data_IF_156251166734
#
_entry.id   IF_156251166734
#
_cell.length_a   1.000
_cell.length_b   1.000
_cell.length_c   1.000
_cell.angle_alpha   90.00
_cell.angle_beta   90.00
_cell.angle_gamma   90.00
#
_symmetry.space_group_name_H-M   'P 1'
#
loop_
_entity.id
_entity.type
_entity.pdbx_description
1 polymer ?
#
# COMPACT_ATOMS: atom_id res chain seq x y z
N UNK A 1 8.13 0.56 28.51
CA UNK A 1 6.98 -0.35 27.54
C UNK A 1 6.52 -0.07 26.36
N UNK A 2 6.94 -0.71 25.30
CA UNK A 2 7.72 -1.57 24.95
C UNK A 2 8.34 -1.25 23.88
N UNK A 3 9.95 -1.87 24.05
CA UNK A 3 10.51 -1.58 22.52
C UNK A 3 10.67 -2.82 21.48
N UNK A 4 10.57 -3.93 22.06
CA UNK A 4 10.41 -5.70 21.61
C UNK A 4 9.65 -5.58 20.26
N UNK A 5 9.06 -4.58 19.53
CA UNK A 5 8.46 -4.98 18.25
C UNK A 5 8.71 -4.56 17.14
N UNK A 6 10.03 -3.58 17.57
CA UNK A 6 10.68 -3.02 15.96
C UNK A 6 11.63 -3.87 15.29
N UNK A 7 12.16 -4.65 15.35
CA UNK A 7 12.78 -5.67 15.06
C UNK A 7 12.58 -7.42 14.87
N UNK A 8 12.61 -8.20 14.06
CA UNK A 8 12.96 -9.40 14.15
C UNK A 8 14.36 -9.49 15.26
N UNK A 9 15.29 -8.92 15.67
CA UNK A 9 16.14 -8.98 16.67
C UNK A 9 15.92 -8.69 17.91
N UNK A 10 16.16 -9.20 19.01
CA UNK A 10 16.19 -8.05 19.69
C UNK A 10 17.32 -7.85 20.15
N UNK A 11 16.71 -6.44 20.29
CA UNK A 11 18.01 -5.45 20.29
C UNK A 11 17.88 -4.54 21.54
N UNK A 12 18.98 -4.30 22.29
CA UNK A 12 18.90 -3.71 23.51
C UNK A 12 18.74 -2.38 23.26
N UNK A 13 18.66 -1.71 24.35
CA UNK A 13 18.34 -0.07 24.35
C UNK A 13 19.60 0.78 23.37
N UNK A 14 20.75 0.24 23.77
CA UNK A 14 21.90 0.88 22.78
C UNK A 14 21.60 0.66 21.08
N UNK A 15 21.09 -0.29 20.87
CA UNK A 15 21.35 -0.85 19.13
C UNK A 15 19.69 -0.67 18.99
N UNK A 16 18.91 -0.18 19.65
CA UNK A 16 17.67 0.16 19.61
C UNK A 16 17.66 1.47 18.78
N UNK A 17 18.86 2.45 20.27
CA UNK A 17 18.86 3.75 19.94
C UNK A 17 19.51 3.96 18.15
N UNK A 18 21.02 3.41 18.31
CA UNK A 18 21.46 3.55 16.79
C UNK A 18 20.79 2.87 15.48
N UNK A 19 20.03 2.02 15.60
CA UNK A 19 18.97 1.43 14.84
C UNK A 19 18.15 2.88 14.48
N UNK A 20 17.11 3.48 15.24
CA UNK A 20 16.72 4.58 15.36
C UNK A 20 16.97 5.69 14.37
N UNK A 21 18.63 5.80 14.78
CA UNK A 21 19.02 7.21 14.07
C UNK A 21 19.51 6.68 12.77
N UNK A 22 19.97 5.31 12.60
CA UNK A 22 20.55 4.96 11.21
C UNK A 22 19.13 5.57 10.17
N UNK A 23 17.79 5.20 10.61
CA UNK A 23 16.18 5.79 9.85
C UNK A 23 16.49 6.96 9.76
N UNK A 24 17.21 8.20 10.50
CA UNK A 24 16.94 9.12 10.11
C UNK A 24 17.86 9.91 8.83
N UNK A 25 18.70 8.96 8.23
CA UNK A 25 19.13 9.16 7.48
C UNK A 25 18.48 8.92 6.16
N UNK A 26 17.28 8.13 6.14
CA UNK A 26 16.30 7.85 5.32
C UNK A 26 14.83 8.82 5.22
N UNK A 27 14.86 9.81 6.50
CA UNK A 27 13.98 10.43 6.33
C UNK A 27 13.86 11.37 5.57
N UNK A 28 14.74 12.02 4.78
CA UNK A 28 14.71 12.96 3.66
C UNK A 28 14.81 12.61 2.18
N UNK A 29 14.56 10.94 1.76
CA UNK A 29 14.54 10.09 0.44
C UNK A 29 13.05 10.18 0.55
N UNK A 30 12.68 10.25 -1.03
CA UNK A 30 11.30 9.93 -1.36
C UNK A 30 11.21 8.39 -1.24
N UNK A 31 9.86 7.96 -0.39
CA UNK A 31 9.69 6.80 -0.24
C UNK A 31 8.36 6.51 -1.35
N UNK A 32 8.11 5.12 -1.76
CA UNK A 32 7.17 4.83 -2.76
C UNK A 32 7.30 3.56 -2.23
N UNK A 33 5.66 3.24 -2.29
CA UNK A 33 5.55 2.01 -1.69
C UNK A 33 4.40 1.24 -3.24
N UNK A 34 4.64 0.50 -3.85
CA UNK A 34 4.19 -0.84 -4.89
C UNK A 34 3.54 -1.91 -4.52
N UNK A 35 2.46 -1.49 -4.57
CA UNK A 35 1.10 -2.75 -4.36
C UNK A 35 0.71 -3.37 -5.42
N UNK A 36 0.76 -4.47 -5.23
CA UNK A 36 -0.12 -5.38 -6.56
C UNK A 36 -0.21 -6.74 -6.73
N UNK A 37 -1.17 -7.61 -6.82
CA UNK A 37 -0.94 -9.06 -6.77
C UNK A 37 0.25 -9.95 -7.64
N UNK A 38 0.45 -11.35 -7.93
CA UNK A 38 1.61 -11.95 -8.07
C UNK A 38 1.30 -12.19 -9.52
N UNK A 39 2.14 -11.80 -10.40
CA UNK A 39 2.45 -11.60 -11.89
C UNK A 39 1.55 -10.43 -12.26
N UNK A 40 1.35 -9.05 -11.53
CA UNK A 40 0.52 -7.98 -12.18
C UNK A 40 2.11 -7.10 -12.95
N UNK A 41 3.02 -7.38 -13.24
CA UNK A 41 4.33 -6.82 -13.98
C UNK A 41 5.06 -5.43 -12.83
N UNK A 42 4.70 -5.23 -11.26
CA UNK A 42 5.23 -4.89 -10.65
C UNK A 42 6.60 -4.00 -10.85
N UNK A 43 7.23 -6.02 -10.66
CA UNK A 43 9.23 -5.80 -10.55
C UNK A 43 9.16 -5.12 -11.75
N UNK A 44 9.02 -5.57 -12.70
CA UNK A 44 9.87 -4.87 -14.21
C UNK A 44 9.27 -3.24 -14.69
N UNK A 45 7.78 -2.72 -13.99
CA UNK A 45 7.54 -1.73 -13.85
C UNK A 45 8.47 -0.60 -13.00
N UNK A 46 8.76 -1.56 -11.49
CA UNK A 46 9.97 -0.74 -11.17
C UNK A 46 11.08 -0.77 -11.15
N UNK A 47 11.71 -1.70 -12.03
CA UNK A 47 13.26 -1.45 -12.20
C UNK A 47 13.12 -0.62 -13.56
N UNK A 48 12.70 -0.48 -14.56
CA UNK A 48 11.93 0.93 -15.40
C UNK A 48 12.01 1.86 -14.72
N UNK A 49 11.68 1.95 -13.91
CA UNK A 49 11.12 3.38 -13.08
C UNK A 49 12.60 3.69 -12.42
N UNK A 50 13.31 3.07 -11.17
CA UNK A 50 14.20 3.10 -10.41
C UNK A 50 15.46 3.56 -11.85
N UNK A 51 15.79 2.93 -12.64
CA UNK A 51 16.86 2.98 -13.36
C UNK A 51 16.38 4.83 -14.25
N UNK A 52 15.22 4.69 -14.59
CA UNK A 52 15.33 6.18 -15.63
C UNK A 52 15.60 7.21 -14.16
N UNK A 53 14.66 7.59 -13.42
CA UNK A 53 14.90 8.31 -12.28
C UNK A 53 15.79 8.42 -10.75
N UNK A 54 16.66 7.29 -11.20
CA UNK A 54 18.27 7.33 -10.38
C UNK A 54 17.25 6.74 -8.75
N UNK A 55 15.95 6.20 -9.00
CA UNK A 55 16.16 5.43 -7.69
C UNK A 55 16.63 3.99 -7.07
N UNK A 56 16.38 3.54 -6.08
CA UNK A 56 16.21 2.61 -5.93
C UNK A 56 15.19 1.20 -5.92
N UNK A 57 15.52 0.33 -6.70
CA UNK A 57 13.93 -0.95 -6.39
C UNK A 57 14.42 -1.90 -5.21
N UNK A 58 13.63 -1.65 -4.54
CA UNK A 58 13.98 -2.77 -3.14
C UNK A 58 12.53 -3.96 -3.58
N UNK A 59 13.17 -4.53 -4.36
CA UNK A 59 11.52 -5.52 -4.53
C UNK A 59 11.76 -7.21 -3.22
N UNK A 60 10.97 -6.62 -2.43
CA UNK A 60 10.75 -7.51 -1.77
C UNK A 60 10.52 -9.03 -1.76
N UNK A 61 9.96 -9.78 -3.13
CA UNK A 61 9.88 -10.76 -3.39
C UNK A 61 11.22 -11.75 -3.66
N UNK A 62 12.45 -10.71 -3.66
CA UNK A 62 13.20 -10.65 -4.46
C UNK A 62 14.45 -10.93 -3.23
N UNK A 63 14.67 -10.29 -2.32
CA UNK A 63 14.53 -10.00 -1.16
C UNK A 63 15.14 -11.73 -0.03
N UNK A 64 13.39 -11.84 0.15
CA UNK A 64 12.99 -13.29 0.30
C UNK A 64 13.36 -14.28 -0.19
N UNK A 65 13.14 -13.80 -1.38
CA UNK A 65 13.93 -15.64 -2.57
C UNK A 65 15.47 -15.69 -2.06
N UNK A 66 16.41 -14.32 -1.90
CA UNK A 66 17.42 -14.46 -1.83
C UNK A 66 18.11 -14.74 -0.05
N UNK A 67 17.14 -14.27 0.71
CA UNK A 67 17.57 -15.01 2.11
C UNK A 67 16.76 -16.25 2.15
N UNK A 68 15.54 -16.92 1.63
CA UNK A 68 15.34 -18.44 1.28
C UNK A 68 16.00 -19.26 0.82
N UNK A 69 17.36 -18.90 -0.04
CA UNK A 69 18.51 -19.38 -0.43
C UNK A 69 19.82 -19.47 0.45
N UNK A 70 19.66 -18.98 1.56
CA UNK A 70 20.78 -19.05 1.99
C UNK A 70 20.53 -20.30 3.45
N UNK A 71 21.57 -21.09 3.15
CA UNK A 71 21.55 -22.41 4.16
C UNK A 71 21.53 -22.10 5.81
N UNK A 72 20.80 -21.37 5.98
CA UNK A 72 20.19 -21.28 7.46
C UNK A 72 18.94 -21.02 8.24
N UNK A 73 18.74 -21.45 9.27
CA UNK A 73 17.73 -21.80 9.85
C UNK A 73 16.58 -20.76 9.46
N UNK A 74 16.77 -19.40 9.57
CA UNK A 74 15.78 -18.46 8.91
C UNK A 74 15.38 -18.44 7.86
N UNK A 75 16.62 -18.72 6.68
CA UNK A 75 16.23 -18.74 5.50
C UNK A 75 15.52 -20.43 5.20
N UNK A 76 15.51 -21.50 5.52
CA UNK A 76 14.78 -22.31 5.78
C UNK A 76 13.29 -22.19 6.23
N UNK A 77 13.42 -21.18 7.29
CA UNK A 77 11.58 -20.89 7.89
C UNK A 77 10.71 -19.82 6.53
N UNK A 78 11.81 -18.87 5.93
CA UNK A 78 10.93 -18.28 5.22
C UNK A 78 10.98 -18.86 3.65
N UNK A 79 11.30 -19.30 3.15
CA UNK A 79 11.69 -20.41 2.31
C UNK A 79 10.09 -21.44 2.70
N UNK A 80 9.66 -21.83 3.60
CA UNK A 80 8.75 -22.86 4.30
C UNK A 80 7.64 -21.85 3.87
N UNK A 81 7.51 -20.78 4.45
CA UNK A 81 6.08 -20.00 5.10
C UNK A 81 5.52 -19.16 3.02
N UNK A 82 7.06 -19.00 2.44
CA UNK A 82 6.87 -18.77 0.87
C UNK A 82 6.54 -20.03 0.47
N UNK A 83 6.66 -20.85 0.52
CA UNK A 83 6.11 -22.25 -0.28
C UNK A 83 4.40 -22.57 -0.16
N UNK A 84 4.08 -21.42 1.19
CA UNK A 84 2.92 -21.93 1.40
C UNK A 84 1.66 -20.73 1.21
N UNK A 85 2.78 -20.10 -0.29
CA UNK A 85 2.19 -18.65 -0.13
C UNK A 85 1.77 -17.84 1.00
N UNK A 86 2.24 -18.05 1.98
CA UNK A 86 1.93 -17.44 3.23
C UNK A 86 2.82 -16.04 2.97
N UNK A 87 2.50 -14.99 4.18
CA UNK A 87 2.94 -13.45 4.38
C UNK A 87 4.14 -13.79 5.63
N UNK A 88 5.39 -13.66 5.55
CA UNK A 88 6.62 -13.52 6.41
C UNK A 88 6.49 -12.79 7.51
N UNK A 89 6.76 -12.80 8.91
CA UNK A 89 6.18 -12.05 9.47
C UNK A 89 6.90 -10.90 9.84
N UNK A 90 6.03 -9.35 9.98
CA UNK A 90 6.28 -8.14 9.75
C UNK A 90 7.23 -7.58 9.97
N UNK A 91 8.11 -7.70 11.66
CA UNK A 91 9.34 -7.68 11.81
C UNK A 91 10.13 -7.67 10.93
N UNK A 92 10.34 -9.27 10.46
CA UNK A 92 11.65 -10.00 9.27
C UNK A 92 11.39 -8.89 8.48
N UNK A 93 9.93 -8.46 7.54
CA UNK A 93 9.82 -7.87 6.56
C UNK A 93 10.59 -6.09 6.38
N UNK A 94 10.25 -5.62 7.70
CA UNK A 94 10.88 -4.73 7.55
C UNK A 94 12.36 -4.47 7.91
N UNK A 95 12.68 -4.94 8.79
CA UNK A 95 14.63 -5.28 8.81
C UNK A 95 15.14 -5.34 7.70
N UNK A 96 14.43 -5.92 6.30
CA UNK A 96 14.66 -6.66 5.46
C UNK A 96 15.08 -5.28 4.59
N UNK A 97 13.72 -4.59 4.47
CA UNK A 97 13.28 -3.55 3.77
C UNK A 97 14.41 -2.28 4.08
N UNK A 98 14.59 -2.30 5.52
CA UNK A 98 15.50 -1.09 5.97
C UNK A 98 16.63 -1.41 5.85
N UNK A 99 17.15 -2.65 5.98
CA UNK A 99 19.05 -3.08 5.92
C UNK A 99 19.13 -2.21 4.55
N UNK A 100 18.31 -2.98 3.35
CA UNK A 100 18.53 -2.77 1.77
C UNK A 100 18.68 -1.31 1.72
N UNK A 101 17.60 -0.51 2.30
CA UNK A 101 17.47 1.00 2.18
C UNK A 101 18.90 1.52 2.79
N UNK A 102 18.89 1.21 3.73
CA UNK A 102 20.41 1.78 4.47
C UNK A 102 21.39 1.48 4.11
N UNK A 103 21.45 0.03 3.44
CA UNK A 103 23.14 0.21 2.41
C UNK A 103 22.66 0.97 1.33
N UNK A 104 21.80 2.08 0.98
CA UNK A 104 22.11 2.59 -0.19
C UNK A 104 21.30 4.26 -0.19
N UNK A 105 22.37 5.03 1.06
CA UNK A 105 22.04 6.39 1.38
C UNK A 105 22.00 6.78 0.71
N UNK A 106 22.84 7.16 -0.72
CA UNK A 106 22.83 7.90 -1.76
C UNK A 106 21.80 7.91 -2.78
N UNK A 107 20.81 7.13 -3.00
CA UNK A 107 19.39 6.92 -3.77
C UNK A 107 19.01 8.47 -3.82
N UNK A 108 18.53 8.95 -4.87
CA UNK A 108 17.36 9.54 -4.29
C UNK A 108 16.17 9.52 -3.89
N UNK A 109 15.44 8.13 -4.35
CA UNK A 109 14.69 7.75 -3.45
C UNK A 109 14.55 6.42 -3.62
N UNK A 110 13.16 5.24 -2.94
CA UNK A 110 13.26 4.19 -2.86
C UNK A 110 11.71 3.91 -3.46
N UNK A 111 11.33 2.55 -4.29
CA UNK A 111 10.48 2.15 -4.52
C UNK A 111 10.73 0.74 -3.95
N UNK A 112 9.69 0.43 -2.90
CA UNK A 112 9.13 -0.90 -2.51
C UNK A 112 8.59 -1.44 -3.40
N UNK A 113 8.88 -2.82 -4.06
CA UNK A 113 7.80 -3.55 -4.60
C UNK A 113 7.14 -4.62 -4.15
N UNK A 114 6.65 -4.82 -4.09
CA UNK A 114 5.11 -5.71 -3.21
C UNK A 114 5.45 -5.46 -1.46
N UNK A 115 5.40 -4.09 -1.48
CA UNK A 115 5.27 -3.81 0.01
C UNK A 115 4.05 -2.47 -0.01
N UNK A 116 3.32 -2.16 1.25
CA UNK A 116 3.03 -3.51 2.24
C UNK A 116 2.34 -4.63 1.58
N UNK A 117 2.59 -5.52 2.04
CA UNK A 117 1.41 -6.70 2.11
C UNK A 117 0.07 -6.95 2.92
N UNK A 118 0.20 -6.08 4.28
CA UNK A 118 -0.88 -6.30 5.50
C UNK A 118 -0.71 -4.83 5.99
N UNK A 119 -1.94 -4.84 6.79
CA UNK A 119 -1.75 -3.40 7.63
C UNK A 119 -1.10 -3.47 8.66
N UNK A 120 -0.23 -4.03 9.31
CA UNK A 120 0.77 -4.01 10.26
C UNK A 120 2.10 -3.70 9.49
N UNK A 121 2.32 -3.76 8.45
CA UNK A 121 3.45 -3.59 7.86
C UNK A 121 3.47 -2.24 7.25
N UNK A 122 2.35 -1.59 7.06
CA UNK A 122 2.15 0.13 6.90
C UNK A 122 2.27 0.62 8.18
N UNK A 123 1.41 0.10 8.93
CA UNK A 123 1.25 1.01 10.67
C UNK A 123 3.02 1.14 11.02
N UNK A 124 3.55 -0.04 10.77
CA UNK A 124 4.63 -0.61 12.10
C UNK A 124 6.02 0.32 10.72
N UNK A 125 5.86 0.40 9.38
CA UNK A 125 7.53 0.93 8.93
C UNK A 125 6.54 2.65 8.80
N UNK A 126 5.47 3.11 9.19
CA UNK A 126 5.49 4.43 9.06
C UNK A 126 5.59 4.85 10.86
N UNK A 127 5.55 3.95 11.79
CA UNK A 127 6.03 4.22 13.22
C UNK A 127 7.82 4.53 13.14
N UNK A 128 7.91 3.50 12.28
CA UNK A 128 9.65 3.37 12.27
C UNK A 128 10.29 4.50 11.75
N UNK A 129 9.95 5.02 10.75
CA UNK A 129 10.05 6.06 9.59
C UNK A 129 9.70 7.98 10.29
N UNK A 130 8.87 7.68 11.09
CA UNK A 130 8.09 8.68 11.71
C UNK A 130 7.50 9.45 10.52
N UNK A 131 6.84 9.22 9.75
CA UNK A 131 6.26 9.34 8.73
C UNK A 131 5.52 8.20 7.76
N UNK A 132 4.83 8.77 6.65
CA UNK A 132 4.19 8.24 5.55
C UNK A 132 5.16 8.08 4.42
N UNK A 133 4.88 7.06 3.38
CA UNK A 133 5.41 7.12 2.24
C UNK A 133 4.47 8.51 1.07
N UNK A 134 6.04 9.12 0.47
CA UNK A 134 5.67 10.21 -0.37
C UNK A 134 4.27 9.69 -1.18
N UNK A 135 3.63 8.73 -1.34
CA UNK A 135 2.90 7.95 -2.40
C UNK A 135 2.97 6.36 -2.76
N UNK A 136 1.60 5.76 -2.74
CA UNK A 136 1.19 4.22 -3.02
C UNK A 136 0.89 4.31 -4.45
N UNK A 137 1.19 3.26 -5.43
CA UNK A 137 1.08 3.34 -6.19
C UNK A 137 0.20 1.73 -6.23
N UNK A 138 -0.64 1.62 -7.37
CA UNK A 138 -1.39 0.24 -7.42
C UNK A 138 -1.64 -0.44 -8.42
N UNK A 139 -1.08 -1.34 -8.70
CA UNK A 139 -1.45 -2.07 -10.03
C UNK A 139 -2.62 -3.10 -9.63
N UNK A 140 -3.34 -2.65 -10.72
CA UNK A 140 -4.46 -3.99 -11.14
C UNK A 140 -4.18 -4.49 -12.10
N UNK A 141 -4.81 -5.74 -12.39
CA UNK A 141 -4.31 -6.40 -13.13
C UNK A 141 -5.63 -7.89 -13.05
N UNK A 142 -5.87 -8.31 -13.96
CA UNK A 142 -6.98 -9.34 -13.99
C UNK A 142 -6.46 -10.76 -13.14
N UNK A 143 -7.28 -11.26 -12.33
CA UNK A 143 -6.74 -12.49 -12.15
C UNK A 143 -6.90 -13.65 -12.75
N UNK A 144 -6.81 -14.00 -14.09
CA UNK A 144 -6.60 -14.49 -15.05
C UNK A 144 -5.51 -14.04 -15.48
N UNK A 145 -5.38 -12.73 -15.82
CA UNK A 145 -3.97 -12.44 -16.22
C UNK A 145 -2.40 -12.61 -15.00
N UNK A 146 -3.15 -12.79 -13.88
CA UNK A 146 -1.77 -13.16 -13.35
C UNK A 146 -2.21 -14.33 -12.96
N UNK A 147 -2.53 -15.30 -13.28
CA UNK A 147 -2.50 -16.46 -12.96
C UNK A 147 -1.55 -17.26 -14.39
N UNK A 148 -2.59 -16.78 -15.23
CA UNK A 148 -1.43 -17.13 -16.58
C UNK A 148 -0.10 -16.27 -16.43
N UNK A 149 0.46 -15.53 -16.47
CA UNK A 149 1.79 -15.03 -16.43
C UNK A 149 2.54 -15.70 -15.03
N UNK A 150 1.81 -16.00 -14.07
CA UNK A 150 3.01 -16.48 -12.71
C UNK A 150 2.91 -18.07 -13.27
N UNK A 151 2.15 -18.47 -13.60
CA UNK A 151 2.29 -20.25 -13.91
C UNK A 151 3.62 -20.41 -15.36
N UNK A 152 3.37 -19.49 -16.35
CA UNK A 152 4.10 -19.33 -17.44
C UNK A 152 5.58 -19.19 -16.75
N UNK A 153 5.44 -18.76 -15.76
CA UNK A 153 7.15 -17.99 -15.13
C UNK A 153 7.48 -19.25 -14.11
N UNK A 154 6.47 -20.07 -13.84
CA UNK A 154 6.54 -20.88 -13.37
C UNK A 154 7.45 -22.51 -14.20
N UNK A 155 6.54 -22.67 -14.95
CA UNK A 155 7.11 -23.49 -16.15
C UNK A 155 8.41 -23.72 -16.41
N UNK A 156 8.91 -21.65 -16.57
CA UNK A 156 10.58 -21.57 -17.10
C UNK A 156 11.49 -22.05 -15.72
N UNK A 157 10.68 -22.36 -14.66
CA UNK A 157 11.71 -23.03 -13.53
C UNK A 157 12.46 -21.70 -12.91
N UNK A 158 11.90 -20.44 -13.07
CA UNK A 158 12.14 -18.93 -12.66
C UNK A 158 12.25 -18.96 -11.14
N UNK A 159 10.65 -19.64 -10.68
CA UNK A 159 10.52 -19.22 -9.00
C UNK A 159 10.05 -20.85 -8.60
N UNK A 160 9.92 -21.28 -7.33
CA UNK A 160 9.67 -22.12 -7.14
C UNK A 160 8.44 -21.67 -6.01
N UNK A 161 8.12 -20.85 -5.95
CA UNK A 161 6.43 -20.54 -5.07
C UNK A 161 5.76 -19.65 -6.41
N UNK A 162 6.03 -20.60 -7.40
CA UNK A 162 4.94 -20.51 -8.79
C UNK A 162 4.13 -21.31 -9.13
N UNK A 163 4.37 -22.68 -8.31
CA UNK A 163 3.12 -23.74 -8.58
C UNK A 163 2.14 -23.43 -8.27
N UNK A 164 1.28 -24.26 -8.63
CA UNK A 164 -0.33 -24.28 -9.24
C UNK A 164 -0.53 -24.01 -7.98
N UNK A 165 -0.43 -24.62 -6.99
CA UNK A 165 -1.35 -25.02 -5.49
C UNK A 165 -0.86 -23.85 -4.54
N UNK A 166 0.49 -23.51 -5.08
CA UNK A 166 1.13 -21.78 -4.04
C UNK A 166 0.03 -20.51 -4.75
N UNK A 167 0.33 -20.22 -6.22
CA UNK A 167 -0.38 -19.33 -6.53
C UNK A 167 -1.88 -19.06 -5.86
N UNK A 168 -2.38 -20.27 -6.17
CA UNK A 168 -4.02 -19.65 -5.79
C UNK A 168 -3.84 -19.23 -4.30
N UNK A 169 -3.25 -19.84 -3.32
CA UNK A 169 -2.94 -18.98 -2.18
C UNK A 169 -2.78 -17.71 -1.74
N UNK A 170 -1.21 -17.76 -2.87
CA UNK A 170 -0.67 -15.93 -2.88
C UNK A 170 -1.77 -15.30 -3.59
N UNK A 171 -2.88 -15.53 -4.00
CA UNK A 171 -3.87 -14.43 -4.78
C UNK A 171 -4.86 -14.39 -3.57
N UNK A 172 -4.98 -15.35 -2.65
CA UNK A 172 -6.10 -15.22 -1.94
C UNK A 172 -5.61 -14.35 -0.66
N UNK A 173 -4.28 -15.06 -0.26
CA UNK A 173 -3.74 -13.39 0.88
C UNK A 173 -3.42 -12.49 0.33
N UNK A 174 -3.07 -12.02 -0.95
CA UNK A 174 -3.26 -10.97 -2.13
C UNK A 174 -4.56 -10.21 -1.52
N UNK A 175 -5.97 -10.81 -2.38
CA UNK A 175 -7.11 -10.05 -1.60
C UNK A 175 -7.63 -10.09 -0.38
N UNK A 176 -7.17 -10.70 0.47
CA UNK A 176 -7.86 -10.78 1.70
C UNK A 176 -6.83 -9.40 2.36
N UNK A 177 -5.80 -9.14 2.54
CA UNK A 177 -4.96 -8.50 2.99
C UNK A 177 -5.04 -7.41 2.55
N UNK A 178 -5.05 -6.89 1.27
CA UNK A 178 -4.86 -5.77 0.20
C UNK A 178 -5.85 -4.77 0.76
N UNK A 179 -7.46 -5.38 0.39
CA UNK A 179 -8.01 -3.93 0.87
C UNK A 179 -8.09 -3.10 2.52
N UNK A 180 -7.61 -3.90 3.18
CA UNK A 180 -7.34 -2.69 4.76
C UNK A 180 -5.81 -1.44 4.31
N UNK A 181 -5.14 -2.29 3.50
CA UNK A 181 -4.56 -1.05 3.12
C UNK A 181 -4.48 -0.51 2.22
N UNK A 182 -5.21 -0.66 0.99
CA UNK A 182 -5.98 0.50 0.48
C UNK A 182 -6.56 1.57 1.16
N UNK A 183 -7.63 0.91 1.48
CA UNK A 183 -8.36 1.90 2.71
C UNK A 183 -7.93 3.00 3.23
N UNK A 184 -6.64 2.38 4.15
CA UNK A 184 -5.75 3.22 4.94
C UNK A 184 -5.18 4.43 3.92
N UNK A 185 -4.38 4.11 3.02
CA UNK A 185 -3.79 5.05 2.21
C UNK A 185 -4.30 5.99 1.28
N UNK A 186 -5.87 5.46 0.84
CA UNK A 186 -7.21 6.16 0.68
C UNK A 186 -7.47 7.79 1.66
N UNK A 187 -7.74 7.02 2.77
CA UNK A 187 -7.98 7.97 3.82
C UNK A 187 -6.79 9.43 3.98
N UNK A 188 -5.19 8.78 3.68
CA UNK A 188 -4.38 9.94 3.41
C UNK A 188 -4.11 10.91 2.30
N UNK A 189 -5.09 10.00 1.34
CA UNK A 189 -4.77 10.53 0.04
C UNK A 189 -3.59 10.39 -0.85
N UNK A 190 -2.64 9.55 -0.49
CA UNK A 190 -1.52 8.82 -0.71
C UNK A 190 -1.68 8.16 -2.17
N UNK A 191 -2.77 7.35 -2.16
CA UNK A 191 -3.33 6.50 -3.28
C UNK A 191 -3.22 7.11 -4.75
N UNK A 192 -2.60 6.23 -5.71
CA UNK A 192 -2.59 6.58 -7.02
C UNK A 192 -2.69 5.43 -7.42
N UNK A 193 -3.71 5.32 -8.82
CA UNK A 193 -3.80 3.43 -9.16
C UNK A 193 -3.28 3.69 -10.82
N UNK A 194 -2.65 3.25 -11.27
CA UNK A 194 -1.54 2.81 -12.59
C UNK A 194 -2.63 1.96 -13.43
N UNK A 195 -3.36 1.88 -14.34
CA UNK A 195 -3.63 1.01 -15.44
C UNK A 195 -2.47 0.62 -15.90
N UNK A 196 -2.13 -1.15 -15.86
CA UNK A 196 -0.73 -1.13 -16.67
C UNK A 196 -1.35 -1.67 -18.30
N UNK A 197 -1.34 -0.71 -18.44
CA UNK A 197 -2.15 -0.86 -20.52
C UNK A 197 -1.14 -1.29 -21.81
N UNK A 198 -0.05 -1.84 -20.70
CA UNK A 198 0.94 -2.57 -20.97
C UNK A 198 1.18 -3.76 -20.98
N UNK A 199 0.14 -4.39 -20.34
CA UNK A 199 -0.46 -5.76 -20.24
C UNK A 199 -1.35 -6.00 -21.61
N UNK A 200 -1.01 -6.63 -22.66
CA UNK A 200 -1.87 -7.02 -23.77
C UNK A 200 -3.57 -7.84 -23.47
N UNK A 201 -3.88 -7.57 -22.23
CA UNK A 201 -5.02 -7.63 -22.20
C UNK A 201 -5.54 -6.61 -21.64
N UNK A 202 -6.78 -5.69 -21.95
CA UNK A 202 -7.00 -4.80 -21.09
C UNK A 202 -8.15 -5.47 -19.93
N UNK A 203 -9.23 -4.82 -19.20
CA UNK A 203 -9.85 -4.98 -17.84
C UNK A 203 -9.60 -5.67 -16.98
N UNK A 204 -9.60 -4.94 -15.87
CA UNK A 204 -11.26 -4.59 -14.99
C UNK A 204 -11.06 -3.77 -13.53
N UNK A 205 -11.82 -2.90 -13.83
CA UNK A 205 -12.32 -1.88 -12.30
C UNK A 205 -12.75 -2.42 -11.33
N UNK A 206 -12.80 -3.69 -11.35
CA UNK A 206 -14.15 -4.05 -10.29
C UNK A 206 -13.68 -4.20 -8.57
N UNK A 207 -12.46 -4.69 -8.55
CA UNK A 207 -12.09 -4.65 -7.01
C UNK A 207 -11.90 -3.16 -6.41
N UNK A 208 -11.40 -2.12 -6.76
CA UNK A 208 -11.69 -0.97 -6.53
C UNK A 208 -12.63 -0.34 -6.43
N UNK A 209 -13.76 -0.43 -7.37
CA UNK A 209 -15.52 -0.27 -7.01
C UNK A 209 -16.06 -1.41 -6.18
N UNK A 210 -15.60 -2.27 -5.26
CA UNK A 210 -15.88 -2.51 -4.42
C UNK A 210 -15.26 -2.00 -2.92
N UNK A 211 -13.93 -1.80 -3.21
CA UNK A 211 -13.79 -0.49 -1.69
C UNK A 211 -13.97 0.72 -1.65
N UNK A 212 -14.66 1.61 -3.23
CA UNK A 212 -15.29 2.36 -3.18
C UNK A 212 -16.60 1.96 -2.41
N UNK A 213 -17.39 1.67 -3.09
CA UNK A 213 -18.55 1.24 -2.39
C UNK A 213 -18.67 0.83 -0.57
N UNK A 214 -17.71 0.24 -0.63
CA UNK A 214 -17.51 0.04 1.12
C UNK A 214 -16.97 1.02 2.09
N UNK A 215 -16.27 1.98 1.75
CA UNK A 215 -15.88 3.04 1.96
C UNK A 215 -17.38 3.65 2.30
N UNK A 216 -17.63 4.42 1.40
CA UNK A 216 -19.09 4.80 1.09
C UNK A 216 -19.91 4.74 1.91
N UNK A 217 -20.05 3.26 2.56
CA UNK A 217 -21.50 3.07 3.13
C UNK A 217 -20.74 3.04 4.86
N UNK A 218 -19.48 2.51 5.33
CA UNK A 218 -19.00 3.01 6.56
C UNK A 218 -19.19 4.71 7.04
N UNK A 219 -19.57 5.34 6.01
CA UNK A 219 -20.06 6.95 6.88
C UNK A 219 -21.56 6.68 7.23
N UNK A 220 -21.36 6.99 8.30
CA UNK A 220 -22.76 7.06 9.76
C UNK A 220 -24.05 7.54 9.37
N UNK A 221 -24.96 6.88 9.72
CA UNK A 221 -26.63 7.08 9.18
C UNK A 221 -27.17 8.23 9.33
N UNK A 222 -26.33 9.37 9.84
CA UNK A 222 -27.01 10.93 10.30
C UNK A 222 -27.32 11.53 8.44
N UNK A 223 -26.16 11.28 7.91
CA UNK A 223 -26.36 12.07 6.41
C UNK A 223 -27.68 11.87 5.83
N UNK A 224 -28.06 10.28 5.75
CA UNK A 224 -29.10 10.31 4.92
C UNK A 224 -30.68 10.94 5.06
N UNK A 225 -30.63 10.95 6.29
CA UNK A 225 -32.22 12.08 6.79
C UNK A 225 -31.77 13.24 6.19
N UNK A 226 -30.61 13.88 5.62
CA UNK A 226 -30.81 15.61 5.62
C UNK A 226 -31.01 15.40 3.36
N UNK A 227 -30.67 14.36 3.35
CA UNK A 227 -31.19 14.74 1.61
C UNK A 227 -32.91 14.45 1.66
N UNK A 228 -33.21 14.19 1.86
CA UNK A 228 -34.85 13.68 2.07
C UNK A 228 -35.85 15.00 2.54
N UNK A 229 -35.04 15.73 2.88
CA UNK A 229 -35.94 17.04 3.19
C UNK A 229 -35.83 18.58 2.70
N UNK A 230 -34.90 18.20 1.31
CA UNK A 230 -34.28 19.40 0.51
C UNK A 230 -35.45 19.97 -0.80
N UNK A 231 -36.31 18.21 -0.87
CA UNK A 231 -37.17 18.44 -2.04
C UNK A 231 -38.08 18.35 -1.70
N UNK A 232 -38.64 19.09 -0.82
CA UNK A 232 -40.33 19.90 -0.94
C UNK A 232 -40.03 21.25 -0.71
N UNK A 233 -40.96 21.78 -0.84
CA UNK A 233 -41.05 23.24 -0.84
C UNK A 233 -40.29 24.40 -1.44
N UNK A 234 -40.26 24.83 -2.90
CA UNK A 234 -40.66 26.02 -3.20
C UNK A 234 -42.07 25.81 -3.55
N UNK A 235 -42.61 26.39 -2.57
CA UNK A 235 -44.09 27.34 -2.97
C UNK A 235 -45.05 27.71 -1.71
N UNK A 236 -45.41 28.84 -1.34
CA UNK A 236 -46.10 29.29 -0.08
C UNK A 236 -45.69 29.56 0.99
N UNK A 237 -45.61 31.61 1.00
CA UNK A 237 -45.74 32.41 1.80
C UNK A 237 -46.11 32.40 3.61
N UNK A 238 -45.65 33.68 3.71
CA UNK A 238 -45.76 34.55 5.31
C UNK A 238 -45.94 33.53 6.80
N UNK A 239 -45.12 34.31 7.72
CA UNK A 239 -45.58 33.88 8.63
C UNK A 239 -44.63 34.22 9.59
N UNK A 240 -44.56 35.50 10.50
CA UNK A 240 -44.01 36.51 11.64
C UNK A 240 -43.68 35.04 13.17
N UNK A 241 -42.28 35.78 13.49
CA UNK A 241 -42.28 35.59 15.19
C UNK A 241 -40.89 35.36 15.75
N UNK A 242 -40.46 35.96 16.43
CA UNK A 242 -39.23 36.19 17.90
C UNK A 242 -38.86 34.95 18.07
N UNK A 243 -36.97 35.35 17.74
CA UNK A 243 -36.89 35.46 19.04
C UNK A 243 -35.71 34.23 19.63
N UNK A 244 -34.22 34.72 20.16
CA UNK A 244 -33.11 34.56 20.66
C UNK A 244 -32.47 34.18 20.05
N UNK A 245 -31.23 34.70 20.36
CA UNK A 245 -29.84 34.58 20.85
C UNK A 245 -29.44 33.35 21.24
N UNK A 246 -28.45 32.28 20.64
CA UNK A 246 -27.33 31.57 21.69
C UNK A 246 -25.84 31.41 21.32
N UNK A 247 -24.73 32.55 20.87
CA UNK A 247 -23.73 32.12 20.77
C UNK A 247 -23.15 30.50 21.08
N UNK A 248 -22.72 30.05 20.35
CA UNK A 248 -21.93 29.03 20.71
C UNK A 248 -20.79 29.11 19.67
N UNK A 249 -19.50 28.92 19.71
CA UNK A 249 -18.28 29.10 18.70
C UNK A 249 -18.62 28.11 17.45
N UNK A 250 -18.61 28.62 16.19
CA UNK A 250 -18.05 28.36 15.14
C UNK A 250 -16.72 27.68 14.80
N UNK A 251 -16.56 26.05 15.61
CA UNK A 251 -15.74 25.51 14.57
C UNK A 251 -15.41 25.65 13.08
N UNK A 252 -14.43 26.06 12.37
CA UNK A 252 -13.94 25.53 11.17
C UNK A 252 -15.00 24.45 10.50
N UNK A 253 -15.94 24.18 10.02
CA UNK A 253 -16.41 23.03 9.43
C UNK A 253 -15.88 23.05 8.17
N UNK A 254 -14.23 22.54 8.05
CA UNK A 254 -13.77 21.69 6.49
C UNK A 254 -15.40 21.59 5.86
N UNK A 255 -15.39 22.07 4.66
CA UNK A 255 -16.15 21.53 3.72
C UNK A 255 -15.92 20.75 3.05
N UNK A 256 -16.92 19.62 2.19
CA UNK A 256 -16.63 18.56 1.53
C UNK A 256 -15.37 18.70 0.76
N UNK A 257 -14.04 17.92 1.23
CA UNK A 257 -12.68 18.21 0.46
C UNK A 257 -13.54 17.29 -1.05
N UNK A 258 -13.18 17.98 -2.02
CA UNK A 258 -12.99 17.24 -2.97
C UNK A 258 -12.34 16.03 -3.10
N UNK A 259 -13.67 15.28 -3.46
CA UNK A 259 -13.89 14.04 -4.16
C UNK A 259 -12.16 14.12 -5.56
N UNK A 260 -11.03 14.56 -5.27
CA UNK A 260 -10.48 13.93 -6.43
C UNK A 260 -10.87 12.58 -7.24
N UNK A 261 -10.90 12.94 -8.59
CA UNK A 261 -11.13 11.66 -9.09
C UNK A 261 -9.96 10.61 -9.03
N UNK A 262 -9.80 9.26 -8.63
CA UNK A 262 -9.24 8.22 -8.85
C UNK A 262 -8.97 8.10 -10.15
N UNK A 263 -8.21 9.19 -11.00
CA UNK A 263 -7.78 8.66 -12.45
C UNK A 263 -6.80 7.97 -12.67
N UNK A 264 -7.12 7.16 -13.58
CA UNK A 264 -6.19 6.28 -14.16
C UNK A 264 -4.52 7.37 -15.02
N UNK A 265 -3.91 7.39 -13.43
CA UNK A 265 -2.63 7.65 -13.85
C UNK A 265 -1.54 6.97 -15.00
N UNK A 266 -1.17 7.13 -15.75
CA UNK A 266 0.40 6.72 -16.00
C UNK A 266 1.57 7.02 -15.42
N UNK A 267 2.65 6.31 -15.54
CA UNK A 267 3.58 6.65 -14.67
C UNK A 267 4.03 7.75 -14.25
N UNK A 268 5.07 8.47 -16.04
CA UNK A 268 4.67 9.82 -16.04
C UNK A 268 4.39 10.80 -15.19
N UNK A 269 2.91 10.81 -15.35
CA UNK A 269 2.37 11.74 -14.32
C UNK A 269 2.11 11.20 -12.95
N UNK A 270 2.52 10.23 -12.85
CA UNK A 270 2.44 10.20 -11.01
C UNK A 270 4.10 10.36 -10.41
N UNK A 271 4.86 10.33 -10.90
CA UNK A 271 6.40 10.95 -11.03
C UNK A 271 6.43 12.42 -10.95
N UNK A 272 5.72 13.10 -12.21
CA UNK A 272 5.45 14.37 -11.94
C UNK A 272 5.03 14.49 -10.68
N UNK A 273 4.53 14.04 -9.80
CA UNK A 273 3.60 14.75 -8.53
C UNK A 273 4.77 14.84 -7.52
N UNK A 274 5.73 13.90 -7.82
CA UNK A 274 6.26 13.67 -6.33
C UNK A 274 8.12 14.82 -6.72
#
# INVERSE_FOLDING_TARGET
>A
MEIHFLSSRALNAEETTLWMKKHDLLKSHRIIFVIGGPGCGKGTQCENMAAKYGFCHVGLGELLRKEANQATVRGQQIRDIMLKGLLVPTGVILDMVSDNMLSRPESKGFLIDGFPRELSQAQEFERIMGRSPNIVIVFDCSTETMIHRVLHRGHEGQREDDAENIVRQRLETHYTLSEPILAFYQQKNLLRNVSVHMCLDSVSSHFYRGVERRVKNTLSPGVRRWKKRKSSHLQGSLGSSRGKSTQTNKIPILGPILALPLGIYDLEQIISLL
#
